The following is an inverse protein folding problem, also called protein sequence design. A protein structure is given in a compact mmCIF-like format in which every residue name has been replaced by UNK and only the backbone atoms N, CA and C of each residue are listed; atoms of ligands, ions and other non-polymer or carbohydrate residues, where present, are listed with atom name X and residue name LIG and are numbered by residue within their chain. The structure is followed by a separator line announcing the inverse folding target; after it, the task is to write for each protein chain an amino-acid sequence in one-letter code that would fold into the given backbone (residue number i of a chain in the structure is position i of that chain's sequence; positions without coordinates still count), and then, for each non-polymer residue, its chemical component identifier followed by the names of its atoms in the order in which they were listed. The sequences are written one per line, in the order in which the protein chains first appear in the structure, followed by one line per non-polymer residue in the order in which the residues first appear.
data_IF_939272325278
#
_entry.id   IF_939272325278
#
_cell.length_a   1.000
_cell.length_b   1.000
_cell.length_c   1.000
_cell.angle_alpha   90.00
_cell.angle_beta   90.00
_cell.angle_gamma   90.00
#
_symmetry.space_group_name_H-M   'P 1'
#
loop_
_entity.id
_entity.type
_entity.pdbx_description
1 polymer ?
#
# COMPACT_ATOMS: atom_id res chain seq x y z
N UNK A 1 20.67 3.80 -58.93
CA UNK A 1 21.29 3.28 -57.66
C UNK A 1 21.76 3.87 -56.22
N UNK A 2 22.13 4.89 -56.86
CA UNK A 2 23.09 5.84 -55.65
C UNK A 2 22.61 6.91 -54.58
N UNK A 3 20.96 7.68 -55.43
CA UNK A 3 20.14 8.14 -54.32
C UNK A 3 19.31 7.45 -53.38
N UNK A 4 18.96 6.02 -53.51
CA UNK A 4 18.82 4.71 -52.41
C UNK A 4 19.50 4.87 -51.19
N UNK A 5 21.12 5.38 -51.86
CA UNK A 5 21.94 4.78 -51.24
C UNK A 5 22.11 5.34 -49.80
N UNK A 6 21.70 6.74 -50.35
CA UNK A 6 22.48 8.11 -50.13
C UNK A 6 21.11 8.64 -48.89
N UNK A 7 19.58 8.21 -48.47
CA UNK A 7 18.38 8.43 -48.28
C UNK A 7 18.94 7.26 -47.09
N UNK A 8 19.41 6.11 -47.24
CA UNK A 8 19.67 4.75 -46.43
C UNK A 8 20.35 5.23 -45.13
N UNK A 9 21.32 6.02 -45.68
CA UNK A 9 22.82 6.13 -44.49
C UNK A 9 22.59 7.74 -44.51
N UNK A 10 21.27 8.52 -44.59
CA UNK A 10 20.90 9.89 -43.12
C UNK A 10 20.40 9.05 -42.53
N UNK A 11 19.22 8.42 -43.18
CA UNK A 11 18.56 7.79 -42.13
C UNK A 11 19.02 6.99 -40.91
N UNK A 12 20.09 6.32 -41.18
CA UNK A 12 20.75 5.25 -40.62
C UNK A 12 21.36 6.72 -40.01
N UNK A 13 22.03 7.66 -39.80
CA UNK A 13 22.76 8.32 -39.09
C UNK A 13 21.91 9.38 -37.89
N UNK A 14 20.60 9.35 -38.37
CA UNK A 14 19.83 10.29 -37.62
C UNK A 14 19.20 9.43 -36.57
N UNK A 15 19.32 8.18 -36.59
CA UNK A 15 18.64 7.13 -35.87
C UNK A 15 19.59 6.90 -35.03
N UNK A 16 21.01 6.60 -35.21
CA UNK A 16 22.16 6.48 -34.52
C UNK A 16 22.18 7.35 -33.15
N UNK A 17 22.27 8.68 -33.86
CA UNK A 17 22.04 10.07 -33.03
C UNK A 17 21.28 10.12 -31.80
N UNK A 18 19.93 10.10 -32.65
CA UNK A 18 18.99 9.80 -31.36
C UNK A 18 18.92 9.03 -30.71
N UNK A 19 19.29 7.20 -31.29
CA UNK A 19 19.78 6.66 -29.92
C UNK A 19 20.69 6.97 -29.04
N UNK A 20 21.81 7.75 -29.21
CA UNK A 20 23.20 7.57 -28.11
C UNK A 20 22.62 9.08 -27.80
N UNK A 21 21.58 9.72 -28.22
CA UNK A 21 21.38 11.12 -27.41
C UNK A 21 20.36 10.63 -26.11
N UNK A 22 19.13 9.85 -26.75
CA UNK A 22 18.14 8.59 -25.83
C UNK A 22 19.34 8.10 -24.09
N UNK A 23 19.97 7.41 -24.79
CA UNK A 23 21.10 6.81 -24.14
C UNK A 23 22.06 7.42 -22.84
N UNK A 24 22.43 8.79 -23.36
CA UNK A 24 22.80 9.68 -22.58
C UNK A 24 21.36 10.23 -21.35
N UNK A 25 20.43 10.49 -21.98
CA UNK A 25 19.61 11.33 -21.47
C UNK A 25 19.09 10.26 -20.42
N UNK A 26 18.72 9.22 -20.36
CA UNK A 26 18.35 7.96 -19.26
C UNK A 26 19.43 7.80 -18.71
N UNK A 27 20.81 7.87 -18.69
CA UNK A 27 22.35 7.68 -17.86
C UNK A 27 21.81 8.53 -16.95
N UNK A 28 21.67 10.10 -17.53
CA UNK A 28 21.80 11.22 -16.41
C UNK A 28 20.14 11.33 -15.30
N UNK A 29 19.52 10.76 -16.22
CA UNK A 29 18.23 10.56 -15.27
C UNK A 29 18.46 9.59 -13.97
N UNK A 30 18.95 7.99 -14.64
CA UNK A 30 19.13 7.35 -13.89
C UNK A 30 20.22 8.14 -12.37
N UNK A 31 21.02 8.79 -13.02
CA UNK A 31 22.17 9.34 -11.74
C UNK A 31 21.23 9.98 -10.61
N UNK A 32 21.01 11.25 -11.41
CA UNK A 32 19.60 11.50 -10.17
C UNK A 32 18.75 11.20 -9.63
N UNK A 33 18.35 9.79 -9.34
CA UNK A 33 17.90 8.78 -9.23
C UNK A 33 18.91 8.16 -7.97
N UNK A 34 20.03 8.34 -8.56
CA UNK A 34 20.80 7.29 -7.66
C UNK A 34 21.37 8.48 -6.62
N UNK A 35 21.55 9.79 -6.60
CA UNK A 35 22.05 10.78 -5.52
C UNK A 35 20.92 11.28 -4.87
N UNK A 36 19.62 11.18 -5.50
CA UNK A 36 18.44 11.80 -4.84
C UNK A 36 18.17 10.39 -3.21
N UNK A 37 18.41 9.02 -3.82
CA UNK A 37 18.31 7.86 -2.93
C UNK A 37 19.21 8.12 -1.96
N UNK A 38 20.52 8.82 -2.09
CA UNK A 38 21.87 8.84 -1.25
C UNK A 38 21.31 9.75 -0.49
N UNK A 39 20.26 11.11 -0.67
CA UNK A 39 20.13 11.87 0.02
C UNK A 39 18.82 11.68 1.04
N UNK A 40 18.19 10.81 0.42
CA UNK A 40 16.63 10.38 1.07
C UNK A 40 17.22 9.13 2.57
N UNK A 41 18.40 8.64 1.96
CA UNK A 41 19.00 7.75 3.35
C UNK A 41 19.61 8.10 3.92
N UNK A 42 20.34 9.52 4.12
CA UNK A 42 20.43 10.36 4.94
C UNK A 42 19.30 11.20 6.11
N UNK A 43 18.29 11.25 5.46
CA UNK A 43 16.94 11.63 5.41
C UNK A 43 17.02 13.60 5.45
N UNK A 44 17.64 13.88 4.08
CA UNK A 44 18.32 14.99 3.31
C UNK A 44 17.20 14.83 2.24
N UNK A 45 15.46 15.36 2.66
CA UNK A 45 14.72 15.15 1.89
C UNK A 45 14.15 16.23 1.18
N UNK A 46 14.70 16.91 1.04
CA UNK A 46 14.74 18.80 -0.04
C UNK A 46 15.80 18.35 -0.61
N UNK A 47 16.95 17.75 -0.27
CA UNK A 47 18.12 17.67 -1.32
C UNK A 47 17.77 16.41 -2.43
N UNK A 48 16.97 15.44 -1.57
CA UNK A 48 16.47 14.29 -2.24
C UNK A 48 15.69 14.68 -3.37
N UNK A 49 14.66 15.35 -3.40
CA UNK A 49 13.70 16.30 -4.23
C UNK A 49 14.41 16.92 -5.23
N UNK A 50 15.17 17.67 -4.76
CA UNK A 50 16.27 18.86 -5.93
C UNK A 50 16.91 17.84 -7.21
N UNK A 51 17.23 16.63 -6.50
CA UNK A 51 18.07 15.75 -7.16
C UNK A 51 17.00 15.19 -8.39
N UNK A 52 15.80 14.33 -7.83
CA UNK A 52 14.83 13.42 -8.27
C UNK A 52 14.11 14.57 -9.45
N UNK A 53 13.97 16.16 -9.23
CA UNK A 53 13.29 17.02 -9.83
C UNK A 53 14.13 17.04 -11.40
N UNK A 54 15.29 16.86 -10.87
CA UNK A 54 16.88 16.71 -12.42
C UNK A 54 16.12 15.54 -13.36
N UNK A 55 15.05 14.61 -13.14
CA UNK A 55 14.84 13.39 -14.30
C UNK A 55 13.86 14.62 -15.05
N UNK A 56 13.97 14.27 -15.98
CA UNK A 56 13.14 15.09 -17.24
C UNK A 56 12.00 14.10 -17.75
N UNK A 57 10.77 14.21 -17.83
CA UNK A 57 10.05 14.01 -18.33
C UNK A 57 10.10 12.99 -19.77
N UNK A 58 10.95 12.98 -20.57
CA UNK A 58 11.01 12.15 -21.42
C UNK A 58 11.85 11.21 -21.44
N UNK A 59 11.95 10.45 -19.78
CA UNK A 59 12.46 9.55 -18.76
C UNK A 59 11.86 8.57 -18.75
N UNK A 60 10.41 9.08 -19.45
CA UNK A 60 9.45 7.69 -19.53
C UNK A 60 9.59 6.85 -17.60
N UNK A 61 9.36 5.71 -17.87
CA UNK A 61 9.17 4.95 -16.65
C UNK A 61 9.83 6.08 -15.55
N UNK A 62 11.49 6.35 -15.63
CA UNK A 62 12.32 6.61 -14.63
C UNK A 62 11.22 8.10 -14.12
N UNK A 63 11.21 8.70 -15.26
CA UNK A 63 10.27 10.10 -14.47
C UNK A 63 8.88 9.89 -13.54
N UNK A 64 8.80 8.33 -13.82
CA UNK A 64 7.28 8.02 -12.58
C UNK A 64 7.62 7.78 -11.33
N UNK A 65 9.30 7.25 -11.25
CA UNK A 65 10.21 6.77 -10.49
C UNK A 65 10.06 8.15 -9.66
N UNK A 66 10.90 8.80 -10.18
CA UNK A 66 10.82 10.13 -9.38
C UNK A 66 9.87 11.02 -9.20
N UNK A 67 8.60 11.03 -9.98
CA UNK A 67 7.63 11.42 -8.88
C UNK A 67 7.14 10.93 -8.01
N UNK A 68 7.06 9.31 -7.88
CA UNK A 68 6.83 8.94 -7.11
C UNK A 68 7.79 8.71 -5.49
N UNK A 69 9.05 9.01 -5.57
CA UNK A 69 10.18 9.09 -4.92
C UNK A 69 10.06 10.39 -4.19
N UNK A 70 10.02 11.58 -4.77
CA UNK A 70 9.44 13.17 -4.11
C UNK A 70 8.24 13.18 -3.73
N UNK A 71 6.89 12.49 -3.55
CA UNK A 71 5.93 12.18 -3.07
C UNK A 71 6.51 11.59 -1.51
N UNK A 72 7.26 10.00 -1.68
CA UNK A 72 7.87 9.60 -0.69
C UNK A 72 8.38 10.86 -0.01
N UNK A 73 9.17 11.47 -0.63
CA UNK A 73 10.23 12.71 0.21
C UNK A 73 9.00 13.56 1.24
N UNK A 74 8.16 14.30 0.18
CA UNK A 74 6.86 15.33 0.68
C UNK A 74 5.86 14.34 2.11
N UNK A 75 5.75 13.01 1.85
CA UNK A 75 5.35 12.37 3.33
C UNK A 75 5.73 12.00 4.27
N UNK A 76 7.50 11.94 4.55
CA UNK A 76 8.49 11.86 5.27
C UNK A 76 8.38 12.83 5.82
N UNK A 77 8.12 14.45 5.20
CA UNK A 77 8.39 15.76 5.49
C UNK A 77 6.84 16.17 6.20
N UNK A 78 5.78 15.21 6.24
CA UNK A 78 4.48 16.00 6.64
C UNK A 78 3.97 16.43 5.81
N UNK A 79 4.03 16.76 4.66
CA UNK A 79 3.47 17.66 3.83
C UNK A 79 2.84 16.78 3.00
N UNK A 80 1.68 16.11 3.35
CA UNK A 80 0.77 14.95 2.72
C UNK A 80 -0.10 15.39 1.58
N UNK A 81 -0.67 16.58 1.27
CA UNK A 81 -1.08 17.16 0.26
C UNK A 81 -0.15 17.10 -0.74
N UNK A 82 0.84 17.67 -0.75
CA UNK A 82 1.67 17.52 -1.79
C UNK A 82 2.25 16.24 -2.11
N UNK A 83 2.75 15.03 -1.07
CA UNK A 83 3.09 13.62 -1.34
C UNK A 83 1.39 13.06 -2.13
N UNK A 84 0.38 13.71 -1.98
CA UNK A 84 -0.68 13.17 -2.56
C UNK A 84 -0.36 13.42 -4.13
N UNK A 85 -0.18 14.49 -4.50
CA UNK A 85 -0.41 15.37 -5.59
C UNK A 85 0.90 14.63 -6.76
N UNK A 86 2.05 14.56 -5.89
CA UNK A 86 3.19 14.05 -6.32
C UNK A 86 2.66 12.40 -6.82
N UNK A 87 2.25 11.22 -5.92
CA UNK A 87 1.81 10.02 -6.03
C UNK A 87 0.61 10.06 -7.54
N UNK A 88 -0.22 10.83 -7.23
CA UNK A 88 -0.98 10.64 -8.33
C UNK A 88 -0.38 11.17 -9.95
N UNK A 89 0.62 12.43 -9.76
CA UNK A 89 1.39 12.37 -11.36
C UNK A 89 2.35 11.11 -11.72
N UNK A 90 2.68 10.25 -10.65
CA UNK A 90 3.78 9.30 -10.96
C UNK A 90 2.50 8.29 -11.67
N UNK A 91 1.17 8.10 -10.73
CA UNK A 91 0.15 7.32 -11.41
C UNK A 91 0.03 7.85 -13.07
N UNK A 92 -0.16 8.93 -13.29
CA UNK A 92 -0.85 9.04 -14.22
C UNK A 92 0.29 9.54 -15.55
N UNK A 93 2.00 9.29 -14.98
CA UNK A 93 2.99 8.88 -15.97
C UNK A 93 3.24 7.53 -16.34
N UNK A 94 2.84 6.84 -15.38
CA UNK A 94 2.33 5.15 -15.46
C UNK A 94 1.43 4.64 -16.57
N UNK A 95 0.66 5.76 -16.85
CA UNK A 95 -0.63 5.37 -17.20
C UNK A 95 -1.83 4.91 -16.89
N UNK A 96 -1.93 4.80 -15.34
CA UNK A 96 -2.98 4.69 -14.37
C UNK A 96 -2.04 3.08 -13.83
N UNK A 97 -1.24 2.38 -14.16
CA UNK A 97 -0.40 1.18 -13.89
C UNK A 97 0.76 1.52 -13.04
N UNK A 98 0.61 2.35 -11.92
CA UNK A 98 1.90 1.80 -10.91
C UNK A 98 0.99 1.55 -9.10
N UNK A 99 1.09 0.57 -9.18
CA UNK A 99 0.61 -0.22 -7.61
C UNK A 99 1.30 0.30 -6.55
N UNK A 100 2.85 0.38 -6.57
CA UNK A 100 3.25 1.16 -5.44
C UNK A 100 3.36 2.63 -4.99
N UNK A 101 2.88 3.26 -6.15
CA UNK A 101 2.23 4.80 -6.17
C UNK A 101 0.73 4.97 -5.64
N UNK A 102 0.02 4.36 -6.47
CA UNK A 102 -1.56 3.99 -5.88
C UNK A 102 -1.54 3.52 -4.16
N UNK A 103 -0.90 2.75 -3.75
CA UNK A 103 -0.60 2.42 -2.19
C UNK A 103 -0.30 3.26 -1.69
N UNK A 104 0.53 3.92 -1.72
CA UNK A 104 1.49 5.29 -1.01
C UNK A 104 0.62 6.27 -1.34
N UNK A 105 0.06 6.40 -2.18
CA UNK A 105 -1.54 7.73 -2.19
C UNK A 105 -2.64 7.10 -1.32
N UNK A 106 -3.06 5.68 -1.21
CA UNK A 106 -4.20 5.22 0.09
C UNK A 106 -3.53 5.57 0.76
N UNK A 107 -2.29 5.37 1.38
CA UNK A 107 -1.89 5.80 2.93
C UNK A 107 -2.13 7.25 3.33
N UNK A 108 -1.51 7.92 2.05
CA UNK A 108 -1.02 9.23 2.71
C UNK A 108 -2.37 9.45 2.82
N UNK A 109 -3.58 9.11 2.15
CA UNK A 109 -5.36 9.89 1.95
C UNK A 109 -5.50 9.54 3.43
N UNK A 110 -5.27 8.29 3.85
CA UNK A 110 -5.56 8.32 5.59
C UNK A 110 -5.21 8.87 5.98
N UNK A 111 -4.16 9.56 6.22
CA UNK A 111 -3.53 10.51 7.51
C UNK A 111 -4.10 11.50 7.00
N UNK A 112 -4.35 11.81 5.88
CA UNK A 112 -5.01 13.69 5.60
C UNK A 112 -6.80 13.40 5.90
N UNK A 113 -7.27 12.20 6.29
CA UNK A 113 -8.35 11.93 6.94
C UNK A 113 -9.38 11.89 5.87
N UNK A 114 -8.83 11.00 4.58
CA UNK A 114 -9.87 10.83 3.55
C UNK A 114 -10.20 9.47 3.31
N UNK A 115 -10.99 9.08 3.90
CA UNK A 115 -10.60 7.32 3.79
C UNK A 115 -11.03 6.67 2.32
N UNK A 116 -12.18 7.47 2.49
CA UNK A 116 -13.47 6.96 0.85
C UNK A 116 -12.14 6.81 -0.49
N UNK A 117 -11.73 8.35 -0.37
CA UNK A 117 -10.02 8.15 -1.49
C UNK A 117 -9.29 7.14 -1.17
N UNK A 118 -8.96 7.09 0.07
CA UNK A 118 -7.81 6.03 0.27
C UNK A 118 -8.39 4.63 -0.34
N UNK A 119 -9.46 4.11 0.08
CA UNK A 119 -10.06 3.15 -0.48
C UNK A 119 -10.16 2.68 -2.01
N UNK A 120 -10.35 3.84 -2.60
CA UNK A 120 -10.70 3.96 -4.05
C UNK A 120 -8.92 3.47 -4.61
N UNK A 121 -7.93 4.16 -4.22
CA UNK A 121 -6.85 3.82 -3.98
C UNK A 121 -6.12 2.77 -4.12
N UNK A 122 -6.27 2.06 -3.12
CA UNK A 122 -5.85 0.80 -2.87
C UNK A 122 -6.68 -0.24 -3.52
N UNK A 123 -7.97 0.05 -4.45
CA UNK A 123 -8.45 -0.93 -5.34
C UNK A 123 -8.04 -0.68 -6.46
N UNK A 124 -7.65 0.41 -6.80
CA UNK A 124 -6.64 0.49 -7.95
C UNK A 124 -5.18 0.25 -7.61
N UNK A 125 -4.36 0.43 -6.87
CA UNK A 125 -3.24 -0.46 -6.41
C UNK A 125 -3.61 -2.09 -6.79
N UNK A 126 -4.27 -2.66 -6.24
CA UNK A 126 -4.68 -4.57 -6.35
C UNK A 126 -4.92 -4.73 -8.10
N UNK A 127 -5.82 -3.74 -8.58
CA UNK A 127 -6.08 -3.64 -9.96
C UNK A 127 -4.64 -3.65 -10.91
N UNK A 128 -3.86 -2.45 -10.59
CA UNK A 128 -2.91 -2.14 -11.59
C UNK A 128 -2.26 -3.21 -10.85
N UNK A 129 -1.66 -4.26 -9.85
CA UNK A 129 -1.14 -5.05 -10.34
C UNK A 129 -1.25 -6.64 -10.47
N UNK A 130 -2.63 -6.77 -10.84
CA UNK A 130 -3.06 -7.78 -11.47
C UNK A 130 -3.88 -8.84 -10.54
N UNK A 131 -4.49 -8.10 -9.13
CA UNK A 131 -4.47 -8.61 -7.96
C UNK A 131 -3.48 -9.21 -7.14
N UNK A 132 -2.53 -8.86 -7.34
CA UNK A 132 -1.17 -9.63 -6.75
C UNK A 132 -0.76 -8.33 -5.61
N UNK A 133 -1.26 -7.69 -4.87
CA UNK A 133 -1.02 -6.46 -3.91
C UNK A 133 -1.48 -7.14 -2.50
N UNK A 134 -0.55 -8.04 -1.94
CA UNK A 134 -1.12 -8.22 -0.54
C UNK A 134 -1.53 -7.22 0.02
N UNK A 135 -0.42 -6.11 0.62
CA UNK A 135 -0.71 -5.48 1.56
C UNK A 135 -1.64 -3.85 1.47
N UNK A 136 -1.91 -3.80 -0.27
CA UNK A 136 -3.32 -3.23 0.19
C UNK A 136 -4.26 -3.82 -0.01
N UNK A 137 -4.48 -5.17 -0.43
CA UNK A 137 -5.96 -6.09 0.18
C UNK A 137 -5.97 -6.36 1.74
N UNK A 138 -5.03 -5.91 2.42
CA UNK A 138 -5.07 -5.82 4.07
C UNK A 138 -5.26 -4.38 4.64
N UNK A 139 -4.96 -3.27 3.43
CA UNK A 139 -5.55 -1.90 3.95
C UNK A 139 -6.75 -1.91 3.30
N UNK A 140 -6.89 -2.34 2.55
CA UNK A 140 -8.56 -2.36 1.88
C UNK A 140 -9.35 -3.34 3.04
N UNK A 141 -9.08 -4.18 3.51
CA UNK A 141 -9.59 -4.95 4.70
C UNK A 141 -10.39 -3.71 5.89
N UNK A 142 -8.88 -3.66 6.11
CA UNK A 142 -8.82 -2.27 7.88
C UNK A 142 -10.11 -1.37 7.34
N UNK A 143 -10.27 -0.61 5.73
CA UNK A 143 -11.21 0.13 5.90
C UNK A 143 -13.22 -0.70 5.54
N UNK A 144 -12.78 -1.83 5.07
CA UNK A 144 -14.07 -2.66 5.10
C UNK A 144 -14.77 -3.07 6.25
N UNK A 145 -13.84 -3.33 7.38
CA UNK A 145 -14.24 -3.32 8.56
C UNK A 145 -14.53 -2.48 9.74
N UNK A 146 -13.78 -1.28 9.25
CA UNK A 146 -14.25 0.02 9.74
C UNK A 146 -15.91 1.13 9.85
N UNK A 147 -16.14 0.35 8.08
CA UNK A 147 -17.09 0.34 7.39
C UNK A 147 -18.45 -0.42 7.55
N UNK A 148 -18.20 -1.63 8.59
CA UNK A 148 -19.14 -2.69 8.87
C UNK A 148 -19.30 -3.67 7.85
N UNK A 149 -18.24 -3.56 6.54
CA UNK A 149 -18.06 -4.24 5.80
C UNK A 149 -17.94 -5.64 5.97
N UNK A 150 -18.10 -6.41 6.73
CA UNK A 150 -17.30 -7.82 7.48
C UNK A 150 -16.92 -8.58 6.22
N UNK A 151 -17.67 -9.41 6.03
CA UNK A 151 -17.80 -10.09 4.75
C UNK A 151 -16.57 -9.67 3.56
N UNK A 152 -16.77 -8.29 3.46
CA UNK A 152 -15.71 -7.85 2.18
C UNK A 152 -14.35 -7.81 3.03
N UNK A 153 -14.40 -7.43 4.04
CA UNK A 153 -12.99 -7.14 4.98
C UNK A 153 -12.51 -8.62 4.94
N UNK A 154 -13.13 -9.44 5.38
CA UNK A 154 -12.62 -11.11 5.55
C UNK A 154 -12.23 -11.83 4.02
N UNK A 155 -12.83 -11.42 3.14
CA UNK A 155 -12.27 -11.95 2.00
C UNK A 155 -10.52 -11.30 1.41
N UNK A 156 -10.98 -9.53 1.69
CA UNK A 156 -9.33 -8.93 1.30
C UNK A 156 -8.70 -9.14 2.52
N UNK A 157 -8.55 -9.78 3.78
CA UNK A 157 -7.60 -10.72 4.37
C UNK A 157 -7.33 -11.68 4.12
N UNK A 158 -8.43 -12.77 3.12
CA UNK A 158 -8.22 -13.96 2.97
C UNK A 158 -6.82 -13.58 1.60
N UNK A 159 -6.77 -12.85 1.06
CA UNK A 159 -6.65 -12.58 0.23
C UNK A 159 -4.88 -11.90 0.22
N UNK A 160 -4.75 -11.36 1.46
CA UNK A 160 -3.34 -10.64 1.63
C UNK A 160 -2.83 -12.05 2.37
N UNK A 161 -3.42 -12.55 3.01
CA UNK A 161 -2.75 -13.76 3.45
C UNK A 161 -2.39 -14.87 2.35
N UNK A 162 -3.03 -15.38 1.11
CA UNK A 162 -3.21 -16.14 0.27
C UNK A 162 -1.55 -15.68 -0.53
N UNK A 163 -1.32 -14.17 -1.00
CA UNK A 163 -0.82 -13.51 -1.72
C UNK A 163 1.29 -13.33 -0.99
N UNK A 164 0.61 -13.14 0.37
CA UNK A 164 1.54 -13.37 1.44
C UNK A 164 2.88 -14.30 1.31
N UNK A 165 4.25 -13.36 1.26
CA UNK A 165 5.61 -14.99 1.04
C UNK A 165 5.89 -15.02 2.08
N UNK A 166 5.84 -13.98 3.66
CA UNK A 166 6.13 -14.83 4.38
C UNK A 166 5.03 -14.56 5.75
N UNK A 167 5.27 -14.49 6.93
CA UNK A 167 4.07 -14.57 8.22
C UNK A 167 3.26 -13.11 7.88
N UNK A 168 2.35 -13.39 8.04
CA UNK A 168 1.35 -11.92 8.14
C UNK A 168 0.42 -11.91 9.30
N UNK A 169 0.76 -12.19 10.63
CA UNK A 169 -0.19 -12.35 11.49
C UNK A 169 -1.23 -11.06 11.71
N UNK A 170 -0.87 -9.49 11.30
CA UNK A 170 -2.17 -9.21 11.35
C UNK A 170 -3.22 -9.04 10.31
N UNK A 171 -2.99 -10.11 9.26
CA UNK A 171 -4.17 -10.21 8.29
C UNK A 171 -4.92 -11.58 9.22
N UNK A 172 -4.44 -12.75 10.17
CA UNK A 172 -4.81 -13.28 10.50
C UNK A 172 -5.75 -12.60 11.99
N UNK A 173 -5.17 -12.06 12.74
CA UNK A 173 -6.10 -11.39 13.75
C UNK A 173 -7.09 -10.70 13.06
N UNK A 174 -6.89 -9.73 12.19
CA UNK A 174 -7.69 -8.66 11.81
C UNK A 174 -9.09 -9.75 10.82
N UNK A 175 -8.94 -10.88 10.27
CA UNK A 175 -9.55 -11.59 9.73
C UNK A 175 -9.86 -12.67 10.42
N UNK A 176 -9.90 -12.53 11.94
CA UNK A 176 -10.44 -13.14 12.90
C UNK A 176 -11.47 -12.31 13.77
N UNK A 177 -11.17 -11.11 13.87
CA UNK A 177 -12.49 -9.60 14.16
C UNK A 177 -13.45 -10.50 13.06
N UNK A 178 -13.34 -10.19 11.72
CA UNK A 178 -14.23 -10.13 11.00
C UNK A 178 -15.27 -11.10 11.60
N UNK A 179 -14.58 -12.49 10.99
CA UNK A 179 -15.11 -13.72 11.86
C UNK A 179 -15.87 -13.53 12.75
N UNK A 180 -15.56 -13.21 13.73
CA UNK A 180 -16.24 -12.95 15.15
C UNK A 180 -17.32 -12.03 14.70
N UNK A 181 -17.35 -11.05 14.42
CA UNK A 181 -18.37 -10.03 14.03
C UNK A 181 -19.68 -10.57 13.49
N UNK A 182 -19.02 -11.75 12.26
CA UNK A 182 -20.01 -12.46 11.89
C UNK A 182 -21.06 -13.70 12.28
N UNK A 183 -19.97 -13.68 14.01
CA UNK A 183 -21.31 -14.88 14.43
C UNK A 183 -20.07 -16.43 14.27
N UNK A 184 -19.24 -15.99 13.86
CA UNK A 184 -17.89 -17.58 12.90
C UNK A 184 -17.10 -17.84 14.22
N UNK A 185 -17.13 -18.03 15.19
CA UNK A 185 -16.66 -17.69 16.48
C UNK A 185 -15.63 -19.18 17.04
N UNK A 186 -15.85 -20.17 16.12
CA UNK A 186 -15.01 -21.24 15.99
C UNK A 186 -13.65 -20.91 15.08
N UNK A 187 -13.95 -20.47 13.99
CA UNK A 187 -12.95 -20.19 13.21
C UNK A 187 -12.33 -18.52 13.51
N UNK A 188 -12.93 -17.94 14.05
CA UNK A 188 -11.99 -16.90 14.66
C UNK A 188 -10.87 -17.23 15.29
N UNK A 189 -11.33 -17.76 16.54
CA UNK A 189 -10.39 -18.89 17.60
C UNK A 189 -9.20 -19.16 16.69
N UNK A 190 -9.49 -20.07 15.54
CA UNK A 190 -8.46 -20.63 14.93
C UNK A 190 -7.21 -19.36 14.38
N UNK A 191 -7.79 -18.08 13.48
CA UNK A 191 -7.27 -17.47 13.21
C UNK A 191 -6.41 -16.29 14.27
N UNK A 192 -6.69 -16.52 15.28
CA UNK A 192 -6.06 -15.53 16.26
C UNK A 192 -4.97 -16.45 16.70
N UNK A 193 -5.59 -17.86 17.15
CA UNK A 193 -4.53 -18.52 17.61
C UNK A 193 -3.25 -18.86 16.28
N UNK A 194 -3.76 -18.65 14.73
CA UNK A 194 -2.31 -18.77 13.35
C UNK A 194 -1.73 -16.87 14.06
N UNK A 195 -2.77 -16.23 14.40
CA UNK A 195 -2.14 -14.86 14.27
C UNK A 195 -0.51 -14.59 15.71
N UNK A 196 -1.17 -15.14 16.44
CA UNK A 196 -0.23 -15.33 18.03
C UNK A 196 0.91 -16.06 17.61
N UNK A 197 0.53 -17.83 17.24
CA UNK A 197 1.85 -18.49 16.44
C UNK A 197 3.00 -17.66 15.86
N UNK A 198 2.20 -16.99 14.50
CA UNK A 198 3.46 -16.09 13.38
C UNK A 198 3.56 -15.21 14.15
N UNK A 199 3.62 -14.94 15.26
CA UNK A 199 4.02 -13.30 15.98
C UNK A 199 5.30 -13.98 17.49
N UNK A 200 5.42 -15.64 17.22
CA UNK A 200 6.12 -15.76 18.46
C UNK A 200 5.38 -15.43 19.72
N UNK A 201 4.34 -15.28 19.84
CA UNK A 201 3.25 -14.62 20.66
C UNK A 201 3.12 -13.37 21.45
N UNK A 202 4.10 -12.22 20.89
CA UNK A 202 3.81 -11.14 20.35
C UNK A 202 3.03 -9.70 20.22
N UNK A 203 2.16 -10.60 19.95
CA UNK A 203 0.71 -9.59 19.59
C UNK A 203 -0.45 -9.65 20.20
N UNK A 204 0.07 -8.37 21.38
CA UNK A 204 -1.18 -8.30 22.24
C UNK A 204 -2.73 -8.44 22.38
N UNK A 205 -3.24 -7.20 20.65
CA UNK A 205 -4.52 -7.43 20.12
C UNK A 205 -5.16 -9.20 19.89
N UNK A 206 -4.17 -9.97 19.31
CA UNK A 206 -4.81 -11.14 18.88
C UNK A 206 -4.95 -12.21 19.95
N UNK A 207 -3.95 -12.07 21.26
CA UNK A 207 -4.06 -12.85 22.91
C UNK A 207 -4.92 -12.31 23.24
N UNK A 208 -5.81 -10.88 23.41
CA UNK A 208 -7.05 -10.24 24.10
C UNK A 208 -7.87 -11.18 23.48
N UNK A 209 -8.11 -10.75 21.80
CA UNK A 209 -9.36 -11.44 21.37
C UNK A 209 -9.50 -12.61 21.01
N UNK A 210 -8.67 -13.25 21.18
CA UNK A 210 -8.26 -15.07 22.05
C UNK A 210 -9.32 -15.68 22.98
N UNK A 211 -8.77 -14.00 23.79
CA UNK A 211 -9.19 -14.58 24.72
C UNK A 211 -11.04 -14.39 25.19
N UNK A 212 -11.14 -13.14 24.29
CA UNK A 212 -12.52 -12.61 24.37
C UNK A 212 -13.39 -13.72 23.83
N UNK A 213 -12.75 -14.41 22.69
CA UNK A 213 -13.48 -15.29 21.68
C UNK A 213 -13.55 -16.37 22.46
N UNK A 214 -12.81 -17.28 23.04
CA UNK A 214 -12.85 -17.89 24.44
C UNK A 214 -13.69 -17.99 25.00
N UNK A 215 -14.15 -17.02 25.35
CA UNK A 215 -15.15 -16.23 26.73
C UNK A 215 -16.38 -16.57 25.79
N UNK A 216 -16.79 -15.63 24.78
CA UNK A 216 -17.86 -16.38 24.28
C UNK A 216 -18.10 -17.87 23.80
N UNK A 217 -17.50 -18.61 23.19
CA UNK A 217 -17.67 -20.08 23.02
C UNK A 217 -17.95 -20.78 23.92
N UNK A 218 -17.92 -20.05 25.19
CA UNK A 218 -17.98 -21.08 26.60
C UNK A 218 -19.91 -20.51 27.03
N UNK A 219 -19.88 -19.35 26.48
CA UNK A 219 -21.61 -19.22 26.54
C UNK A 219 -22.42 -20.25 25.71
N UNK A 220 -23.77 -20.45 26.05
CA UNK A 220 -24.68 -21.48 25.77
C UNK A 220 -24.95 -20.57 24.24
N UNK A 221 -25.17 -20.83 23.12
CA UNK A 221 -25.55 -20.60 22.02
C UNK A 221 -26.76 -19.15 22.02
N UNK A 222 -27.38 -18.93 22.93
CA UNK A 222 -28.32 -17.95 22.63
C UNK A 222 -28.12 -16.82 23.60
N UNK A 223 -27.01 -17.09 24.35
CA UNK A 223 -26.27 -16.22 24.90
C UNK A 223 -24.84 -15.36 24.23
N UNK A 224 -24.26 -16.22 23.15
CA UNK A 224 -23.66 -15.77 22.04
C UNK A 224 -24.25 -15.08 21.37
N UNK A 225 -25.35 -15.24 20.61
CA UNK A 225 -26.04 -13.84 19.81
C UNK A 225 -26.17 -12.92 20.21
N UNK A 226 -26.61 -12.85 21.38
CA UNK A 226 -26.94 -11.68 22.61
C UNK A 226 -25.74 -10.51 23.07
N UNK A 227 -24.60 -11.29 22.81
CA UNK A 227 -22.92 -11.01 23.43
C UNK A 227 -22.52 -10.20 22.34
N UNK A 228 -22.88 -10.48 20.69
CA UNK A 228 -22.60 -10.05 19.81
C UNK A 228 -22.85 -8.93 19.24
N UNK A 229 -24.38 -9.11 19.28
CA UNK A 229 -24.99 -7.38 19.07
C UNK A 229 -24.52 -6.17 19.99
N UNK A 230 -24.37 -6.46 21.25
CA UNK A 230 -23.61 -5.82 22.32
C UNK A 230 -21.83 -5.30 21.98
N UNK A 231 -21.50 -6.13 21.39
CA UNK A 231 -19.86 -5.74 20.85
C UNK A 231 -20.02 -5.05 19.61
N UNK A 232 -21.16 -5.26 18.88
CA UNK A 232 -21.14 -4.43 17.66
C UNK A 232 -21.50 -2.89 18.17
N UNK A 233 -22.36 -2.53 19.10
CA UNK A 233 -22.41 -0.73 19.55
C UNK A 233 -21.39 -0.73 20.31
N UNK A 234 -20.42 -1.48 20.95
CA UNK A 234 -19.49 -0.99 21.53
C UNK A 234 -18.11 -1.00 20.11
N UNK A 235 -17.87 -1.27 19.42
CA UNK A 235 -16.93 -1.19 18.07
C UNK A 235 -16.91 0.19 17.78
N UNK A 236 -17.20 1.25 18.16
CA UNK A 236 -16.59 2.77 17.79
C UNK A 236 -14.85 2.55 17.52
N UNK A 237 -14.47 1.59 17.83
CA UNK A 237 -12.94 1.00 17.96
C UNK A 237 -12.64 0.75 16.84
N UNK A 238 -13.31 1.23 15.51
CA UNK A 238 -12.47 1.06 14.04
C UNK A 238 -11.75 2.50 13.94
N UNK A 239 -12.04 3.76 15.02
CA UNK A 239 -11.56 4.47 15.11
C UNK A 239 -10.00 4.95 15.92
N UNK A 240 -9.73 3.43 16.39
CA UNK A 240 -8.71 3.76 17.38
C UNK A 240 -7.55 3.08 16.07
N UNK A 241 -7.52 2.63 14.85
CA UNK A 241 -6.66 2.02 13.56
C UNK A 241 -6.21 3.74 13.20
N UNK A 242 -6.92 4.84 13.28
CA UNK A 242 -6.19 5.54 12.71
C UNK A 242 -5.21 6.58 13.91
N UNK A 243 -5.21 5.70 15.25
CA UNK A 243 -4.31 6.64 16.04
C UNK A 243 -3.38 6.02 16.14
N UNK A 244 -3.17 4.64 15.52
CA UNK A 244 -2.03 3.61 16.13
C UNK A 244 -0.82 3.31 15.24
N UNK A 245 -1.64 3.73 13.76
CA UNK A 245 -0.21 3.90 12.48
C UNK A 245 0.62 5.09 13.10
N UNK A 246 0.28 5.92 14.29
CA UNK A 246 1.17 6.67 14.70
C UNK A 246 1.95 6.72 15.71
N UNK A 247 2.18 5.30 16.36
CA UNK A 247 2.93 4.73 17.42
C UNK A 247 4.08 3.25 16.83
N UNK A 248 4.11 3.28 16.06
CA UNK A 248 5.98 2.28 15.89
C UNK A 248 6.94 3.19 14.83
N UNK A 249 7.78 3.86 15.07
CA UNK A 249 8.36 3.83 16.74
C UNK A 249 10.41 3.57 16.11
N UNK A 250 10.77 4.24 15.76
CA UNK A 250 12.43 4.72 15.92
C UNK A 250 12.94 4.38 14.39
#
# INVERSE_FOLDING_TARGET
MGQKRLLLATLLVTLLGSITLAQTGQKVALDAIRRGNQKYAKAQYELAIEEYRRVPPSAGDTYAQSLYNIGVCYYELWSTEEATAYYRRAVLARKGRYPMALYALGVALIDSKRPLEAKEAFRQSITAADGKHATAHFMLGLLLIGEGGDEAAAASFKEAIALSKDRFPGSHNNLGVALARMGRLPEAKREFEIALRQADGELDEAADNLKLCRSLLALPAKAQVASLKTVETLTGLGNKLTERTNVQGH
#
